data_IF_001649701559
#
_entry.id   IF_001649701559
#
_cell.length_a   1.000
_cell.length_b   1.000
_cell.length_c   1.000
_cell.angle_alpha   90.00
_cell.angle_beta   90.00
_cell.angle_gamma   90.00
#
_symmetry.space_group_name_H-M   'P 1'
#
loop_
_entity.id
_entity.type
_entity.pdbx_description
1 polymer ?
#
# COMPACT_ATOMS: atom_id res chain seq x y z
N UNK A 1 -6.27 -14.62 -6.91
CA UNK A 1 -6.40 -15.32 -8.46
C UNK A 1 -7.21 -13.94 -8.80
N UNK A 2 -8.19 -13.54 -8.42
CA UNK A 2 -8.93 -12.21 -9.25
C UNK A 2 -7.85 -11.22 -9.75
N UNK A 3 -7.49 -10.55 -8.53
CA UNK A 3 -6.39 -9.44 -9.16
C UNK A 3 -5.42 -9.94 -9.95
N UNK A 4 -5.00 -10.87 -10.39
CA UNK A 4 -4.48 -10.83 -11.70
C UNK A 4 -4.76 -11.09 -12.80
N UNK A 5 -6.04 -11.71 -12.92
CA UNK A 5 -6.75 -12.07 -14.09
C UNK A 5 -7.41 -11.03 -14.64
N UNK A 6 -7.84 -9.91 -14.17
CA UNK A 6 -8.17 -8.73 -14.76
C UNK A 6 -6.82 -7.87 -15.50
N UNK A 7 -5.86 -8.27 -15.18
CA UNK A 7 -4.82 -6.85 -15.92
C UNK A 7 -3.55 -7.62 -16.00
N UNK A 8 -3.48 -9.24 -16.52
CA UNK A 8 -2.62 -10.14 -16.40
C UNK A 8 -1.46 -9.82 -17.69
N UNK A 9 -1.72 -8.42 -18.80
CA UNK A 9 -1.59 -8.08 -19.96
C UNK A 9 -0.09 -6.97 -19.52
N UNK A 10 -0.31 -5.84 -18.45
CA UNK A 10 0.29 -5.30 -17.68
C UNK A 10 1.23 -5.83 -16.98
N UNK A 11 1.55 -6.87 -16.39
CA UNK A 11 2.25 -7.29 -15.17
C UNK A 11 3.30 -8.13 -15.55
N UNK A 12 4.74 -7.38 -15.04
CA UNK A 12 6.19 -7.66 -15.63
C UNK A 12 6.44 -9.71 -15.17
N UNK A 13 7.13 -10.09 -16.33
CA UNK A 13 7.43 -11.33 -16.17
C UNK A 13 8.37 -11.38 -14.99
N UNK A 14 8.76 -12.34 -14.49
CA UNK A 14 10.25 -12.41 -13.60
C UNK A 14 10.72 -11.86 -14.06
N UNK A 15 11.11 -12.18 -15.59
CA UNK A 15 12.41 -11.67 -16.25
C UNK A 15 12.61 -10.40 -16.35
N UNK A 16 11.30 -9.80 -16.68
CA UNK A 16 11.11 -8.18 -16.62
C UNK A 16 11.23 -7.40 -15.01
N UNK A 17 10.66 -8.26 -14.06
CA UNK A 17 11.06 -7.64 -13.03
C UNK A 17 12.47 -7.81 -11.82
N UNK A 18 13.31 -8.65 -12.45
CA UNK A 18 14.39 -8.62 -12.41
C UNK A 18 15.23 -7.65 -12.89
N UNK A 19 15.23 -7.23 -14.49
CA UNK A 19 15.61 -6.07 -14.84
C UNK A 19 15.31 -4.86 -14.34
N UNK A 20 13.92 -4.66 -13.76
CA UNK A 20 13.71 -3.30 -12.89
C UNK A 20 14.59 -3.40 -11.93
N UNK A 21 14.18 -4.66 -11.59
CA UNK A 21 15.48 -4.94 -9.49
C UNK A 21 16.81 -4.11 -9.86
N UNK A 22 17.32 -4.57 -10.80
CA UNK A 22 19.12 -4.33 -11.47
C UNK A 22 19.02 -2.79 -11.39
N UNK A 23 17.93 -2.51 -12.31
CA UNK A 23 18.11 -0.79 -12.80
C UNK A 23 18.03 -0.06 -11.25
N UNK A 24 16.94 -0.55 -10.96
CA UNK A 24 16.23 0.56 -9.39
C UNK A 24 17.51 0.58 -8.56
N UNK A 25 18.15 -0.42 -8.67
CA UNK A 25 19.54 -0.74 -7.50
C UNK A 25 20.40 0.10 -7.94
N UNK A 26 20.91 -0.08 -9.27
CA UNK A 26 21.80 0.56 -10.05
C UNK A 26 21.75 2.46 -9.55
N UNK A 27 20.85 2.64 -9.85
CA UNK A 27 20.26 4.14 -10.06
C UNK A 27 20.92 4.75 -8.52
N UNK A 28 20.11 3.75 -7.51
CA UNK A 28 20.10 4.11 -6.25
C UNK A 28 21.59 4.22 -5.72
N UNK A 29 22.22 3.48 -6.23
CA UNK A 29 23.85 3.43 -6.19
C UNK A 29 24.58 4.29 -6.56
N UNK A 30 24.08 4.65 -7.75
CA UNK A 30 24.60 5.66 -8.44
C UNK A 30 24.20 7.22 -8.03
N UNK A 31 23.79 7.54 -7.34
CA UNK A 31 23.75 8.64 -6.62
C UNK A 31 22.77 9.79 -7.85
N UNK A 32 21.93 9.43 -8.70
CA UNK A 32 21.12 10.21 -9.10
C UNK A 32 19.86 10.62 -8.11
N UNK A 33 19.90 12.10 -7.67
CA UNK A 33 19.12 12.53 -6.63
C UNK A 33 17.67 13.17 -6.97
N UNK A 34 17.25 12.94 -8.29
CA UNK A 34 15.49 13.36 -8.38
C UNK A 34 14.54 12.25 -7.77
N UNK A 35 15.17 11.02 -8.02
CA UNK A 35 14.67 9.84 -7.67
C UNK A 35 14.51 9.47 -6.69
N UNK A 36 15.44 10.08 -5.65
CA UNK A 36 15.87 9.74 -4.25
C UNK A 36 14.85 10.07 -3.30
N UNK A 37 14.10 11.13 -3.53
CA UNK A 37 13.39 11.62 -2.81
C UNK A 37 12.25 10.32 -2.23
N UNK A 38 11.92 9.30 -3.09
CA UNK A 38 10.90 8.00 -2.39
C UNK A 38 11.90 6.82 -1.69
N UNK A 39 13.02 7.11 -2.18
CA UNK A 39 14.20 5.98 -1.05
C UNK A 39 14.26 6.56 0.22
N UNK A 40 14.60 7.18 0.63
CA UNK A 40 14.11 8.10 1.88
C UNK A 40 12.85 7.73 2.68
N UNK A 41 11.83 8.09 1.92
CA UNK A 41 10.53 8.07 2.55
C UNK A 41 10.14 6.56 2.41
N UNK A 42 10.65 5.24 1.72
CA UNK A 42 10.86 3.75 2.36
C UNK A 42 11.55 3.72 3.15
N UNK A 43 12.74 4.21 3.51
CA UNK A 43 13.51 3.43 4.30
C UNK A 43 12.83 3.98 5.45
N UNK A 44 12.68 5.24 6.12
CA UNK A 44 11.45 5.65 6.83
C UNK A 44 10.24 4.82 7.70
N UNK A 45 9.71 4.65 6.64
CA UNK A 45 8.56 3.45 6.17
C UNK A 45 8.58 2.40 6.58
N UNK A 46 9.92 1.14 6.22
CA UNK A 46 10.14 0.11 6.40
C UNK A 46 10.29 0.01 8.17
N UNK A 47 11.53 0.04 8.91
CA UNK A 47 11.11 0.67 10.38
C UNK A 47 10.07 0.86 10.61
N UNK A 48 9.16 1.59 10.54
CA UNK A 48 7.37 0.90 10.89
C UNK A 48 6.65 0.27 10.93
N UNK A 49 6.38 -0.67 9.49
CA UNK A 49 6.01 -1.53 9.18
C UNK A 49 5.97 -2.25 9.82
N UNK A 50 4.69 -3.23 10.35
CA UNK A 50 4.50 -4.01 11.57
C UNK A 50 5.54 -4.31 12.32
N UNK A 51 5.75 -3.12 13.05
CA UNK A 51 7.01 -3.35 14.05
C UNK A 51 7.01 -4.33 15.14
N UNK A 52 5.72 -5.13 15.52
CA UNK A 52 5.79 -5.79 16.31
C UNK A 52 5.86 -7.06 15.56
N UNK A 53 6.08 -7.20 14.66
CA UNK A 53 6.47 -8.63 13.86
C UNK A 53 8.07 -8.50 13.89
N UNK A 54 8.42 -7.75 13.72
CA UNK A 54 10.19 -7.86 13.22
C UNK A 54 10.75 -8.64 11.82
N UNK A 55 9.79 -8.52 10.99
CA UNK A 55 10.19 -8.68 9.60
C UNK A 55 10.78 -7.71 9.18
N UNK A 56 10.87 -6.54 9.51
CA UNK A 56 10.65 -5.85 8.44
C UNK A 56 11.50 -4.46 8.93
N UNK A 57 12.06 -4.70 10.57
CA UNK A 57 12.94 -3.72 11.67
C UNK A 57 14.03 -3.96 10.97
N UNK A 58 15.32 -2.81 11.40
CA UNK A 58 16.33 -3.13 11.47
C UNK A 58 16.72 -4.53 11.86
N UNK A 59 17.73 -4.86 10.73
CA UNK A 59 18.00 -6.63 11.13
C UNK A 59 16.46 -7.55 11.03
N UNK A 60 15.48 -7.79 10.20
CA UNK A 60 14.99 -7.85 10.28
C UNK A 60 14.61 -8.54 8.39
N UNK A 61 14.45 -9.94 8.47
CA UNK A 61 14.56 -11.01 7.55
C UNK A 61 14.47 -10.78 5.99
N UNK A 62 13.21 -9.77 6.25
CA UNK A 62 12.44 -9.68 5.22
C UNK A 62 12.34 -7.84 4.45
N UNK A 63 13.21 -6.94 5.49
CA UNK A 63 13.47 -5.61 5.14
C UNK A 63 14.01 -5.51 3.74
N UNK A 64 15.09 -6.48 3.02
CA UNK A 64 15.46 -6.50 2.29
C UNK A 64 14.64 -6.16 0.81
N UNK A 65 13.93 -7.16 1.35
CA UNK A 65 13.01 -7.77 0.21
C UNK A 65 11.87 -6.41 -0.18
N UNK A 66 11.39 -6.20 1.06
CA UNK A 66 10.26 -5.48 0.99
C UNK A 66 11.06 -3.80 0.45
N UNK A 67 12.04 -3.29 0.89
CA UNK A 67 12.80 -2.09 -0.20
C UNK A 67 12.66 -2.64 -1.62
N UNK A 68 13.45 -3.59 -2.06
CA UNK A 68 13.67 -3.77 -3.36
C UNK A 68 12.23 -3.98 -3.80
N UNK A 69 11.08 -4.86 -3.50
CA UNK A 69 9.74 -4.52 -4.06
C UNK A 69 9.13 -3.52 -4.38
N UNK A 70 9.47 -2.25 -3.21
CA UNK A 70 9.34 -0.76 -3.56
C UNK A 70 9.92 0.32 -4.52
N UNK A 71 11.20 -0.39 -4.49
CA UNK A 71 11.98 0.40 -5.35
C UNK A 71 11.12 -0.44 -6.90
N UNK A 72 11.22 -1.45 -6.91
CA UNK A 72 10.96 -2.01 -8.81
C UNK A 72 9.78 -1.08 -8.84
N UNK A 73 9.24 -1.60 -7.57
CA UNK A 73 7.54 -0.80 -8.04
C UNK A 73 7.29 0.96 -8.46
N UNK A 74 8.04 1.36 -8.04
CA UNK A 74 7.90 2.55 -8.20
C UNK A 74 8.91 3.07 -9.70
N UNK A 75 9.74 2.10 -10.16
CA UNK A 75 10.61 2.42 -11.22
C UNK A 75 9.86 1.79 -12.75
N UNK A 76 8.67 0.95 -12.04
CA UNK A 76 7.74 1.05 -13.54
C UNK A 76 7.01 2.02 -14.10
N UNK A 77 6.72 1.63 -15.40
CA UNK A 77 6.59 2.71 -16.45
C UNK A 77 4.55 3.61 -15.96
N UNK A 78 4.65 2.48 -15.30
CA UNK A 78 3.29 3.20 -14.99
C UNK A 78 2.77 2.51 -13.44
N UNK A 79 4.27 2.67 -13.30
CA UNK A 79 3.97 2.40 -10.93
C UNK A 79 4.28 3.86 -10.47
N UNK A 80 2.97 4.20 -9.49
CA UNK A 80 2.72 5.05 -8.87
C UNK A 80 3.91 5.92 -7.98
N UNK A 81 4.15 6.81 -7.68
CA UNK A 81 5.08 7.44 -6.82
C UNK A 81 4.75 7.01 -5.46
N UNK A 82 5.96 6.67 -4.66
CA UNK A 82 5.88 6.29 -3.84
C UNK A 82 4.64 7.07 -2.41
N UNK A 83 4.04 6.52 -2.00
CA UNK A 83 3.21 7.31 -0.77
C UNK A 83 3.54 6.64 0.70
N UNK A 84 3.65 7.10 1.71
CA UNK A 84 3.62 6.47 2.84
C UNK A 84 2.39 5.68 3.01
N UNK A 85 2.58 4.35 3.52
CA UNK A 85 1.76 3.55 3.88
C UNK A 85 1.39 2.44 2.96
N UNK A 86 2.16 2.43 2.00
CA UNK A 86 2.48 1.60 0.23
C UNK A 86 3.34 0.37 0.73
N UNK A 87 4.40 0.66 1.79
CA UNK A 87 5.00 -0.52 2.87
C UNK A 87 4.22 -1.11 3.28
N UNK A 88 3.13 -1.26 4.55
CA UNK A 88 2.32 -2.23 4.71
C UNK A 88 1.51 -2.54 3.75
N UNK A 89 0.74 -2.42 2.45
CA UNK A 89 0.32 -3.00 1.47
C UNK A 89 1.14 -4.05 1.15
N UNK A 90 2.42 -3.92 0.32
CA UNK A 90 3.50 -4.46 0.04
C UNK A 90 3.94 -5.70 0.76
N UNK A 91 4.02 -5.19 2.27
CA UNK A 91 4.42 -5.99 3.41
C UNK A 91 3.59 -7.11 3.80
N UNK A 92 2.04 -6.80 3.57
CA UNK A 92 1.18 -7.86 3.69
C UNK A 92 0.84 -8.86 2.63
N UNK A 93 1.22 -8.54 1.61
CA UNK A 93 1.44 -9.03 0.14
C UNK A 93 2.73 -10.19 0.42
N UNK A 94 3.79 -9.93 1.10
CA UNK A 94 5.17 -10.47 0.94
C UNK A 94 4.67 -11.64 1.90
N UNK A 95 4.23 -11.13 2.89
CA UNK A 95 3.91 -12.37 4.38
C UNK A 95 2.64 -12.92 3.66
N UNK A 96 1.99 -13.08 2.53
CA UNK A 96 0.77 -14.13 2.22
C UNK A 96 1.39 -14.68 1.18
N UNK A 97 2.77 -14.37 0.39
CA UNK A 97 2.80 -14.82 -0.76
C UNK A 97 4.37 -15.52 -0.77
N UNK A 98 4.66 -15.73 0.23
CA UNK A 98 5.83 -16.32 1.19
C UNK A 98 7.31 -15.99 0.37
N UNK A 99 7.31 -14.55 0.57
CA UNK A 99 8.43 -13.91 0.51
C UNK A 99 8.71 -13.93 -1.41
N UNK A 100 7.72 -14.35 -1.96
CA UNK A 100 7.69 -13.90 -3.39
C UNK A 100 7.70 -12.69 -4.11
N UNK A 101 8.64 -11.79 -3.48
CA UNK A 101 8.71 -10.51 -4.55
C UNK A 101 8.39 -10.36 -5.67
N UNK A 102 8.49 -10.60 -6.53
CA UNK A 102 7.90 -10.29 -8.08
C UNK A 102 6.10 -10.59 -7.63
N UNK A 103 5.69 -11.72 -7.30
CA UNK A 103 4.58 -11.55 -7.17
C UNK A 103 3.62 -10.54 -6.38
N UNK A 104 4.22 -10.94 -5.51
CA UNK A 104 3.83 -9.28 -4.61
C UNK A 104 4.21 -8.00 -5.37
N UNK A 105 4.67 -7.76 -6.06
CA UNK A 105 4.99 -6.82 -6.83
C UNK A 105 3.73 -6.85 -7.80
N UNK A 106 3.46 -7.42 -8.44
CA UNK A 106 2.34 -7.75 -9.42
C UNK A 106 1.12 -7.48 -9.16
N UNK A 107 0.67 -7.68 -8.03
CA UNK A 107 -0.57 -7.73 -6.85
C UNK A 107 -0.59 -6.38 -6.36
N UNK A 108 0.70 -6.34 -5.38
CA UNK A 108 0.25 -4.27 -5.48
C UNK A 108 0.41 -3.82 -6.55
N UNK A 109 0.94 -3.78 -7.87
CA UNK A 109 0.52 -2.90 -8.77
C UNK A 109 -0.58 -3.03 -9.42
N UNK A 110 -1.82 -4.77 -9.10
CA UNK A 110 -3.00 -5.06 -9.49
C UNK A 110 -4.12 -4.25 -8.69
N UNK A 111 -3.06 -4.47 -7.43
CA UNK A 111 -4.43 -3.62 -6.40
C UNK A 111 -4.19 -2.24 -6.60
N UNK A 112 -3.34 -1.24 -6.40
CA UNK A 112 -3.10 0.07 -6.82
C UNK A 112 -3.23 0.72 -8.28
N UNK A 113 -3.76 -0.01 -9.50
CA UNK A 113 -3.90 0.33 -10.30
C UNK A 113 -5.60 -0.57 -10.50
N UNK A 114 -6.27 -1.25 -9.71
CA UNK A 114 -7.57 -1.87 -10.26
C UNK A 114 -8.35 -1.34 -9.29
N UNK A 115 -8.25 -0.52 -8.30
CA UNK A 115 -9.23 0.34 -6.77
C UNK A 115 -9.07 1.63 -7.15
N UNK A 116 -9.64 2.21 -7.82
CA UNK A 116 -9.95 3.91 -7.92
C UNK A 116 -9.87 4.47 -6.33
N UNK A 117 -10.54 3.97 -5.79
CA UNK A 117 -10.09 4.78 -4.17
C UNK A 117 -8.83 4.67 -3.44
N UNK A 118 -7.81 3.31 -3.93
CA UNK A 118 -6.48 3.64 -3.66
C UNK A 118 -5.58 3.78 -4.22
N UNK A 119 -6.00 4.48 -5.72
CA UNK A 119 -4.65 5.10 -6.57
C UNK A 119 -5.76 6.42 -6.25
N UNK A 120 -7.16 6.82 -6.13
CA UNK A 120 -6.70 8.59 -5.57
C UNK A 120 -6.38 8.57 -4.23
N UNK A 121 -6.10 7.56 -3.41
CA UNK A 121 -5.25 7.92 -2.16
C UNK A 121 -4.13 8.19 -2.54
N UNK A 122 -2.89 7.47 -3.29
CA UNK A 122 -1.82 7.47 -4.06
C UNK A 122 -1.48 8.70 -4.85
N UNK A 123 -2.58 9.42 -5.12
CA UNK A 123 -2.69 10.50 -5.90
C UNK A 123 -2.93 12.05 -5.39
N UNK A 124 -3.40 11.81 -3.68
CA UNK A 124 -3.79 12.63 -2.99
C UNK A 124 -5.55 13.31 -3.34
N UNK A 125 -6.11 12.63 -3.88
CA UNK A 125 -7.29 13.03 -4.40
C UNK A 125 -8.22 12.10 -4.07
N UNK A 126 -8.67 12.39 -2.84
CA UNK A 126 -9.66 11.86 -2.12
C UNK A 126 -10.71 12.80 -0.78
N UNK A 127 -10.56 14.08 -1.62
CA UNK A 127 -11.70 14.79 -0.91
C UNK A 127 -13.23 13.90 -1.22
N UNK A 128 -13.04 14.20 -2.58
CA UNK A 128 -14.86 13.31 -2.51
C UNK A 128 -15.06 12.21 -1.58
N UNK A 129 -14.54 11.56 -1.91
CA UNK A 129 -14.38 9.89 -0.52
C UNK A 129 -14.25 10.52 0.55
N UNK A 130 -14.13 10.94 1.07
CA UNK A 130 -13.88 12.23 2.62
C UNK A 130 -15.44 12.31 2.92
N UNK A 131 -16.10 13.57 1.87
CA UNK A 131 -17.45 13.74 1.91
C UNK A 131 -18.20 12.49 2.12
N UNK A 132 -17.90 11.52 1.28
CA UNK A 132 -19.28 10.42 1.04
C UNK A 132 -18.87 9.42 2.25
N UNK A 133 -17.76 9.28 2.93
CA UNK A 133 -17.36 8.26 4.62
C UNK A 133 -17.66 9.49 5.38
N UNK A 134 -17.53 10.52 5.03
CA UNK A 134 -17.98 11.25 6.53
C UNK A 134 -19.84 11.16 6.34
N UNK A 135 -20.27 11.35 5.53
CA UNK A 135 -21.75 11.27 5.19
C UNK A 135 -22.43 9.50 5.68
N UNK A 136 -21.79 8.94 5.22
CA UNK A 136 -21.83 7.06 5.66
C UNK A 136 -21.75 7.49 7.54
N UNK A 137 -20.84 7.84 7.57
CA UNK A 137 -20.37 7.14 8.50
C UNK A 137 -21.32 8.17 9.85
N UNK A 138 -22.14 9.28 10.01
CA UNK A 138 -22.80 10.18 10.50
C UNK A 138 -24.11 9.00 10.52
N UNK A 139 -24.55 8.33 9.09
CA UNK A 139 -25.71 7.87 9.32
C UNK A 139 -25.17 6.29 10.07
N UNK A 140 -24.51 5.63 9.75
CA UNK A 140 -24.42 4.56 10.04
C UNK A 140 -24.05 4.24 11.86
N UNK A 141 -23.11 5.29 12.23
CA UNK A 141 -22.78 5.41 13.44
C UNK A 141 -22.52 6.71 13.80
N UNK A 142 -24.08 6.95 14.24
CA UNK A 142 -24.02 8.82 14.47
C UNK A 142 -23.37 9.33 15.86
N UNK A 143 -23.33 8.18 16.85
CA UNK A 143 -22.61 8.81 18.37
C UNK A 143 -21.56 8.48 17.93
N UNK A 144 -20.55 8.17 17.05
CA UNK A 144 -19.32 7.75 16.70
C UNK A 144 -18.86 9.55 16.33
N UNK A 145 -19.73 9.52 15.06
CA UNK A 145 -19.53 10.64 14.66
C UNK A 145 -19.78 12.17 15.67
N UNK A 146 -20.73 12.19 16.32
CA UNK A 146 -20.75 12.93 16.72
C UNK A 146 -19.62 13.54 17.90
N UNK A 147 -19.06 12.23 18.48
CA UNK A 147 -18.25 12.49 19.26
C UNK A 147 -16.84 13.00 18.84
N UNK A 148 -16.63 12.52 17.44
CA UNK A 148 -15.06 12.81 16.80
C UNK A 148 -15.22 14.83 15.61
N UNK A 149 -16.36 14.85 15.84
CA UNK A 149 -16.85 16.18 15.52
C UNK A 149 -16.54 17.15 16.96
N UNK A 150 -17.13 16.59 17.96
CA UNK A 150 -16.88 17.60 19.51
C UNK A 150 -15.22 17.31 19.94
N UNK A 151 -14.87 16.39 19.37
CA UNK A 151 -13.33 16.23 20.08
C UNK A 151 -12.36 17.02 18.82
N UNK A 152 -12.93 17.94 17.59
CA UNK A 152 -12.40 18.18 16.53
C UNK A 152 -11.42 17.69 15.32
N UNK A 153 -11.52 15.98 15.67
CA UNK A 153 -11.34 14.92 14.90
C UNK A 153 -12.21 14.77 13.51
N UNK A 154 -11.57 15.78 12.28
CA UNK A 154 -11.22 15.72 11.59
C UNK A 154 -11.29 14.11 10.71
N UNK A 155 -12.27 13.78 9.36
CA UNK A 155 -12.22 12.63 9.10
C UNK A 155 -10.83 12.21 8.39
N UNK A 156 -10.16 12.74 7.73
CA UNK A 156 -8.59 12.93 7.10
C UNK A 156 -7.71 12.27 8.43
N UNK A 157 -7.60 12.44 9.45
CA UNK A 157 -7.11 11.61 10.78
C UNK A 157 -6.95 10.31 10.50
N UNK A 158 -8.09 9.94 10.06
CA UNK A 158 -8.29 8.31 10.16
C UNK A 158 -8.32 7.49 9.13
N UNK A 159 -9.65 8.36 8.45
CA UNK A 159 -9.77 7.68 7.12
C UNK A 159 -9.04 7.31 6.16
N UNK A 160 -7.90 8.51 5.65
CA UNK A 160 -7.04 8.46 4.80
C UNK A 160 -5.86 7.33 5.16
N UNK A 161 -5.06 7.12 6.65
CA UNK A 161 -5.03 5.81 6.92
C UNK A 161 -5.20 5.24 6.55
N UNK A 162 -6.66 4.84 6.97
CA UNK A 162 -7.62 3.09 6.90
C UNK A 162 -7.33 2.91 5.01
N UNK A 163 -7.82 3.88 4.70
CA UNK A 163 -7.72 3.54 2.82
C UNK A 163 -6.33 2.85 2.20
N UNK A 164 -4.98 4.68 2.65
CA UNK A 164 -3.82 4.01 2.18
C UNK A 164 -3.18 2.61 2.43
N UNK A 165 -3.76 1.63 4.02
CA UNK A 165 -3.37 0.95 3.87
C UNK A 165 -4.25 -0.51 4.10
N UNK A 166 -5.46 -0.24 3.71
CA UNK A 166 -6.22 -1.07 3.85
C UNK A 166 -6.22 -1.86 4.98
N UNK A 167 -6.43 -0.85 5.81
CA UNK A 167 -6.47 -0.66 7.73
C UNK A 167 -5.51 -2.18 8.20
N UNK A 168 -4.45 -2.12 7.25
CA UNK A 168 -3.38 -2.86 7.95
C UNK A 168 -2.25 -2.17 9.11
N UNK A 169 -2.51 -0.82 9.37
CA UNK A 169 -2.00 -0.14 9.91
C UNK A 169 -2.93 -0.01 11.09
N UNK A 170 -4.17 -0.17 11.53
CA UNK A 170 -4.73 0.50 12.11
C UNK A 170 -5.82 -0.78 12.99
N UNK A 171 -6.17 -1.99 12.51
CA UNK A 171 -6.39 -3.11 12.78
C UNK A 171 -5.16 -3.95 13.15
N UNK A 172 -5.53 -5.61 13.95
CA UNK A 172 -4.42 -6.78 14.10
C UNK A 172 -4.86 -7.36 12.88
N UNK A 173 -3.42 -7.59 12.17
CA UNK A 173 -3.44 -7.98 10.95
C UNK A 173 -4.16 -8.89 10.35
N UNK A 174 -4.69 -9.95 11.28
CA UNK A 174 -5.04 -11.13 11.44
C UNK A 174 -7.27 -10.36 10.84
N UNK A 175 -7.75 -9.20 11.79
CA UNK A 175 -8.67 -8.39 10.99
C UNK A 175 -8.40 -7.87 9.76
N UNK A 176 -7.47 -6.91 9.63
CA UNK A 176 -7.17 -6.76 8.06
C UNK A 176 -6.89 -7.61 7.37
N UNK A 177 -6.68 -8.72 7.48
CA UNK A 177 -6.64 -9.83 6.22
C UNK A 177 -8.16 -10.36 5.92
N UNK A 178 -9.40 -10.62 6.58
CA UNK A 178 -10.45 -10.63 6.84
C UNK A 178 -11.33 -9.32 5.68
N UNK A 179 -10.66 -7.98 6.24
CA UNK A 179 -11.41 -7.36 4.97
C UNK A 179 -10.83 -7.08 3.84
N UNK A 180 -9.44 -7.29 3.88
CA UNK A 180 -8.93 -7.53 2.05
C UNK A 180 -9.79 -8.64 1.27
N UNK A 181 -9.88 -10.07 2.20
CA UNK A 181 -10.83 -10.74 1.36
C UNK A 181 -11.92 -10.49 0.74
N UNK A 182 -12.69 -9.54 1.84
CA UNK A 182 -13.94 -9.11 1.54
C UNK A 182 -13.89 -8.20 -0.06
N UNK A 183 -12.78 -6.82 -0.17
CA UNK A 183 -12.46 -6.19 -0.72
C UNK A 183 -11.90 -6.69 -1.91
N UNK A 184 -11.08 -7.88 -2.24
CA UNK A 184 -10.50 -8.70 -2.72
C UNK A 184 -11.93 -9.35 -3.71
N UNK A 185 -12.80 -10.00 -2.85
CA UNK A 185 -14.20 -11.13 -3.38
C UNK A 185 -15.02 -9.82 -4.22
N UNK A 186 -15.23 -8.90 -3.47
CA UNK A 186 -16.62 -8.38 -3.40
C UNK A 186 -16.26 -7.09 -4.44
N UNK A 187 -15.11 -6.55 -4.46
CA UNK A 187 -14.44 -5.18 -5.33
C UNK A 187 -15.08 -3.71 -4.40
N UNK A 188 -15.18 -2.87 -4.99
CA UNK A 188 -15.21 -1.44 -3.88
C UNK A 188 -16.53 -1.22 -4.09
N UNK A 189 -17.63 -2.45 -4.00
CA UNK A 189 -18.56 -2.45 -3.25
C UNK A 189 -18.44 -2.43 -2.45
N UNK A 190 -17.59 -3.58 -1.33
CA UNK A 190 -17.39 -4.06 -0.27
C UNK A 190 -17.06 -2.87 0.61
#
# INVERSE_FOLDING_TARGET
PRLLSTRAALQPTADEYELLRMAAVERISGGIHEEFKHTRLIEVDLARTFPRLGFFGEGGPLRGRLRELLWVYCAMPDGLPYRQGMSHLAATLLLHLQDDAHLACACLHALLGGYPILRAAASLRLAPSLRFFEAGARLACPAAARRLAALEIGPELYFIPWVVTLFTRSLPLALACRVWDRVLSEGERA
#
